data_IF_416164418615
#
_entry.id   IF_416164418615
#
_cell.length_a   1.000
_cell.length_b   1.000
_cell.length_c   1.000
_cell.angle_alpha   90.00
_cell.angle_beta   90.00
_cell.angle_gamma   90.00
#
_symmetry.space_group_name_H-M   'P 1'
#
loop_
_entity.id
_entity.type
_entity.pdbx_description
1 polymer ?
#
# COMPACT_ATOMS: atom_id res chain seq x y z
N UNK A 1 -84.64 22.31 -65.03
CA UNK A 1 -83.94 21.09 -63.69
C UNK A 1 -82.80 20.85 -63.95
N UNK A 2 -81.74 20.82 -65.16
CA UNK A 2 -80.98 20.27 -65.91
C UNK A 2 -79.78 20.86 -64.52
N UNK A 3 -79.60 22.28 -64.34
CA UNK A 3 -78.35 23.42 -63.49
C UNK A 3 -78.12 22.55 -62.09
N UNK A 4 -79.05 21.87 -61.64
CA UNK A 4 -79.85 21.53 -60.15
C UNK A 4 -79.16 20.32 -59.89
N UNK A 5 -79.14 19.17 -60.79
CA UNK A 5 -78.23 18.15 -61.15
C UNK A 5 -76.73 17.96 -61.25
N UNK A 6 -76.32 18.99 -62.22
CA UNK A 6 -75.18 19.65 -62.46
C UNK A 6 -74.44 19.63 -60.54
N UNK A 7 -74.70 20.88 -60.15
CA UNK A 7 -74.68 21.14 -58.69
C UNK A 7 -74.29 20.55 -57.66
N UNK A 8 -75.62 19.44 -57.59
CA UNK A 8 -75.29 18.07 -56.79
C UNK A 8 -74.51 17.36 -56.96
N UNK A 9 -74.20 17.18 -58.11
CA UNK A 9 -72.95 16.16 -58.79
C UNK A 9 -71.90 16.44 -58.68
N UNK A 10 -71.55 17.70 -58.50
CA UNK A 10 -70.59 18.85 -58.27
C UNK A 10 -70.29 18.52 -56.51
N UNK A 11 -71.29 19.07 -55.64
CA UNK A 11 -71.37 18.75 -54.18
C UNK A 11 -71.07 17.25 -54.11
N UNK A 12 -71.58 15.90 -54.42
CA UNK A 12 -71.06 14.91 -54.13
C UNK A 12 -69.35 14.06 -54.72
N UNK A 13 -69.33 14.71 -55.57
CA UNK A 13 -67.95 14.65 -56.23
C UNK A 13 -66.54 15.39 -55.29
N UNK A 14 -67.01 16.40 -54.91
CA UNK A 14 -66.34 17.20 -53.76
C UNK A 14 -66.63 16.82 -52.72
N UNK A 15 -67.43 16.01 -52.30
CA UNK A 15 -67.46 15.19 -50.89
C UNK A 15 -66.91 14.06 -50.87
N UNK A 16 -67.08 13.57 -51.97
CA UNK A 16 -66.30 12.44 -51.85
C UNK A 16 -64.70 12.15 -52.14
N UNK A 17 -64.54 13.32 -52.67
CA UNK A 17 -63.05 13.83 -52.60
C UNK A 17 -62.47 14.33 -51.13
N UNK A 18 -63.60 14.95 -50.51
CA UNK A 18 -62.88 15.45 -49.05
C UNK A 18 -63.11 14.24 -48.21
N UNK A 19 -63.83 13.65 -48.29
CA UNK A 19 -64.41 11.87 -47.36
C UNK A 19 -62.88 11.02 -47.54
N UNK A 20 -62.75 11.14 -48.87
CA UNK A 20 -61.38 10.19 -49.80
C UNK A 20 -60.05 11.13 -48.66
N UNK A 21 -59.89 12.22 -48.86
CA UNK A 21 -58.88 12.87 -47.88
C UNK A 21 -59.10 12.69 -46.22
N UNK A 22 -59.86 12.53 -45.91
CA UNK A 22 -60.07 12.26 -44.38
C UNK A 22 -59.72 10.97 -44.06
N UNK A 23 -59.35 9.73 -45.11
CA UNK A 23 -59.05 8.47 -44.88
C UNK A 23 -57.98 8.09 -45.21
N UNK A 24 -56.97 9.26 -45.37
CA UNK A 24 -55.35 8.79 -46.15
C UNK A 24 -54.86 9.18 -44.05
N UNK A 25 -54.07 7.77 -44.23
CA UNK A 25 -53.39 7.72 -43.13
C UNK A 25 -52.58 9.17 -42.49
N UNK A 26 -53.03 9.75 -41.00
CA UNK A 26 -52.00 10.84 -40.93
C UNK A 26 -50.93 10.62 -40.35
N UNK A 27 -49.50 10.84 -40.83
CA UNK A 27 -47.98 10.28 -39.90
C UNK A 27 -48.32 11.57 -38.83
N UNK A 28 -48.48 10.64 -37.56
CA UNK A 28 -48.49 11.94 -36.21
C UNK A 28 -46.85 11.83 -35.55
N UNK A 29 -46.85 13.20 -35.29
CA UNK A 29 -45.59 13.53 -34.17
C UNK A 29 -45.64 12.75 -33.43
N UNK A 30 -43.89 12.39 -33.72
CA UNK A 30 -43.38 11.46 -32.17
C UNK A 30 -43.93 12.00 -30.97
N UNK A 31 -43.69 11.19 -29.47
CA UNK A 31 -44.29 11.92 -28.44
C UNK A 31 -42.72 12.27 -28.00
N UNK A 32 -43.21 13.25 -26.74
CA UNK A 32 -42.45 13.72 -26.46
C UNK A 32 -41.67 13.00 -25.39
N UNK A 33 -41.87 11.17 -24.87
CA UNK A 33 -41.34 10.99 -24.30
C UNK A 33 -40.08 10.14 -24.92
N UNK A 34 -40.79 9.89 -26.75
CA UNK A 34 -39.96 8.96 -27.60
C UNK A 34 -38.58 9.97 -28.06
N UNK A 35 -38.83 11.82 -28.36
CA UNK A 35 -38.03 12.29 -28.27
C UNK A 35 -36.73 12.77 -27.65
N UNK A 36 -37.34 12.05 -26.34
CA UNK A 36 -36.31 12.46 -25.32
C UNK A 36 -35.34 10.98 -25.31
N UNK A 37 -36.18 9.66 -25.19
CA UNK A 37 -35.73 8.63 -24.95
C UNK A 37 -33.77 8.32 -25.36
N UNK A 38 -33.36 8.89 -26.71
CA UNK A 38 -31.90 8.37 -26.33
C UNK A 38 -31.00 8.81 -25.49
N UNK A 39 -31.08 10.40 -25.23
CA UNK A 39 -30.51 10.99 -23.50
C UNK A 39 -30.86 10.36 -22.67
N UNK A 40 -32.41 9.88 -22.30
CA UNK A 40 -32.65 9.70 -20.71
C UNK A 40 -31.91 8.15 -20.79
N UNK A 41 -32.12 6.80 -21.94
CA UNK A 41 -30.95 6.06 -21.99
C UNK A 41 -29.89 5.69 -21.47
N UNK A 42 -29.52 6.83 -22.53
CA UNK A 42 -27.81 7.07 -22.38
C UNK A 42 -27.58 7.20 -20.70
N UNK A 43 -28.11 8.21 -20.37
CA UNK A 43 -27.88 8.42 -18.62
C UNK A 43 -28.36 7.56 -17.67
N UNK A 44 -29.20 6.78 -18.14
CA UNK A 44 -30.26 6.01 -17.24
C UNK A 44 -28.95 4.42 -16.88
N UNK A 45 -29.02 3.92 -18.42
CA UNK A 45 -27.97 2.58 -18.65
C UNK A 45 -26.55 3.15 -18.43
N UNK A 46 -25.90 3.98 -18.46
CA UNK A 46 -24.49 4.36 -18.15
C UNK A 46 -23.54 3.33 -17.56
N UNK A 47 -22.65 2.68 -17.77
CA UNK A 47 -22.28 1.56 -16.42
C UNK A 47 -21.54 2.43 -15.79
N UNK A 48 -21.86 2.27 -14.84
CA UNK A 48 -21.44 2.60 -13.26
C UNK A 48 -20.38 2.86 -12.81
N UNK A 49 -19.81 3.88 -12.07
CA UNK A 49 -18.42 4.25 -12.22
C UNK A 49 -17.74 5.31 -13.70
N UNK A 50 -18.76 5.27 -15.57
CA UNK A 50 -17.65 5.83 -16.22
C UNK A 50 -17.82 7.24 -15.66
N UNK A 51 -16.68 7.81 -15.79
CA UNK A 51 -16.20 9.25 -15.82
C UNK A 51 -17.01 10.10 -16.22
N UNK A 52 -17.63 11.02 -15.20
CA UNK A 52 -17.96 12.09 -15.64
C UNK A 52 -17.79 13.07 -16.81
N UNK A 53 -16.78 12.88 -17.36
CA UNK A 53 -16.02 13.73 -18.37
C UNK A 53 -16.52 12.96 -19.66
N UNK A 54 -16.22 11.84 -19.77
CA UNK A 54 -16.76 10.81 -20.76
C UNK A 54 -18.11 10.82 -20.87
N UNK A 55 -19.07 10.56 -19.82
CA UNK A 55 -20.68 10.46 -19.71
C UNK A 55 -21.03 11.82 -20.47
N UNK A 56 -20.35 13.32 -20.06
CA UNK A 56 -20.47 14.36 -20.62
C UNK A 56 -20.20 14.66 -22.10
N UNK A 57 -19.17 14.37 -22.61
CA UNK A 57 -18.66 13.80 -24.52
C UNK A 57 -20.14 13.36 -24.71
N UNK A 58 -20.05 12.12 -24.87
CA UNK A 58 -21.49 11.34 -24.80
C UNK A 58 -22.74 11.74 -25.21
N UNK A 59 -23.10 12.50 -24.05
CA UNK A 59 -24.25 13.66 -23.85
C UNK A 59 -24.22 14.25 -25.14
N UNK A 60 -23.38 14.82 -24.77
CA UNK A 60 -23.21 16.34 -26.15
C UNK A 60 -23.24 15.80 -27.48
N UNK A 61 -22.74 14.47 -27.60
CA UNK A 61 -23.21 13.96 -29.12
C UNK A 61 -24.50 14.20 -29.30
N UNK A 62 -25.45 12.78 -28.84
CA UNK A 62 -26.32 12.39 -28.69
C UNK A 62 -27.35 13.91 -28.56
N UNK A 63 -26.89 14.29 -28.01
CA UNK A 63 -27.71 15.97 -27.43
C UNK A 63 -28.01 16.06 -28.81
N UNK A 64 -27.00 16.72 -29.64
CA UNK A 64 -26.98 17.04 -30.66
C UNK A 64 -27.77 16.15 -31.77
N UNK A 65 -27.96 15.61 -32.21
CA UNK A 65 -28.75 14.78 -33.06
C UNK A 65 -29.98 14.82 -32.79
N UNK A 66 -30.71 14.72 -31.12
CA UNK A 66 -31.88 15.01 -30.58
C UNK A 66 -32.28 16.25 -30.68
N UNK A 67 -31.45 17.01 -30.60
CA UNK A 67 -32.32 18.55 -31.02
C UNK A 67 -32.22 18.76 -32.06
N UNK A 68 -31.74 18.35 -33.17
CA UNK A 68 -32.41 18.19 -35.06
C UNK A 68 -33.17 17.31 -34.59
N UNK A 69 -33.93 16.54 -34.73
CA UNK A 69 -35.07 15.78 -34.62
C UNK A 69 -36.13 16.41 -33.59
N UNK A 70 -35.99 17.39 -32.80
CA UNK A 70 -37.01 17.86 -32.06
C UNK A 70 -37.37 18.91 -33.26
N UNK A 71 -36.52 20.14 -33.54
CA UNK A 71 -36.81 21.32 -34.72
C UNK A 71 -37.34 20.39 -35.90
N UNK A 72 -36.47 19.09 -36.19
CA UNK A 72 -37.41 18.57 -37.22
C UNK A 72 -39.16 18.43 -37.15
N UNK A 73 -39.59 17.57 -35.96
CA UNK A 73 -41.15 17.73 -35.66
C UNK A 73 -41.53 19.14 -35.69
N UNK A 74 -41.36 19.92 -34.96
CA UNK A 74 -41.29 21.50 -34.76
C UNK A 74 -41.72 22.00 -35.80
N UNK A 75 -40.87 22.29 -37.16
CA UNK A 75 -41.07 22.31 -38.53
C UNK A 75 -42.05 21.77 -38.88
N UNK A 76 -42.32 20.58 -38.79
CA UNK A 76 -43.48 19.62 -39.55
C UNK A 76 -45.08 19.99 -38.98
N UNK A 77 -44.73 20.26 -37.68
CA UNK A 77 -46.21 20.30 -36.75
C UNK A 77 -46.39 21.97 -37.74
N UNK A 78 -46.23 22.92 -38.04
CA UNK A 78 -46.17 23.65 -38.51
C UNK A 78 -47.09 23.94 -39.53
N UNK A 79 -47.07 22.91 -40.53
CA UNK A 79 -47.51 22.52 -41.60
C UNK A 79 -48.97 22.33 -41.56
N UNK A 80 -49.75 22.32 -42.73
CA UNK A 80 -50.92 22.09 -42.62
C UNK A 80 -51.32 20.71 -42.69
N UNK A 81 -52.06 19.81 -41.94
CA UNK A 81 -52.16 18.35 -41.54
C UNK A 81 -52.20 17.26 -42.66
N UNK A 82 -52.09 17.95 -43.78
CA UNK A 82 -52.08 16.96 -45.03
C UNK A 82 -50.58 17.09 -45.84
N UNK A 83 -49.84 18.20 -45.13
CA UNK A 83 -48.65 18.55 -45.88
C UNK A 83 -47.49 17.85 -44.39
N UNK A 84 -48.13 17.00 -43.76
CA UNK A 84 -46.96 16.57 -42.74
C UNK A 84 -46.66 15.45 -43.02
N UNK A 85 -45.49 14.90 -42.62
CA UNK A 85 -44.43 14.06 -42.46
C UNK A 85 -43.39 13.98 -41.68
N UNK A 86 -42.94 13.26 -40.94
CA UNK A 86 -41.81 13.06 -39.74
C UNK A 86 -41.48 12.15 -40.24
N UNK A 87 -40.94 11.94 -41.45
CA UNK A 87 -40.16 10.50 -41.67
C UNK A 87 -38.89 10.73 -41.57
N UNK A 88 -38.40 12.05 -41.72
CA UNK A 88 -36.83 12.70 -41.66
C UNK A 88 -36.79 13.03 -40.29
N UNK A 89 -37.63 13.58 -39.17
CA UNK A 89 -37.73 13.39 -37.46
C UNK A 89 -37.33 11.84 -37.08
N UNK A 90 -37.67 11.26 -37.44
CA UNK A 90 -38.04 9.85 -37.43
C UNK A 90 -36.86 8.91 -37.59
N UNK A 91 -35.96 9.84 -39.16
CA UNK A 91 -34.66 8.94 -39.38
C UNK A 91 -33.46 9.53 -38.14
N UNK A 92 -33.60 10.96 -38.14
CA UNK A 92 -32.77 11.96 -37.24
C UNK A 92 -32.43 11.07 -35.36
N UNK A 93 -34.38 10.85 -34.89
CA UNK A 93 -33.93 10.12 -33.77
C UNK A 93 -33.44 8.82 -33.60
N UNK A 94 -33.40 7.93 -35.28
CA UNK A 94 -32.93 6.55 -35.03
C UNK A 94 -31.45 6.68 -34.89
N UNK A 95 -30.71 7.70 -35.89
CA UNK A 95 -29.59 7.93 -35.41
C UNK A 95 -29.02 8.50 -34.06
N UNK A 96 -30.15 9.55 -33.38
CA UNK A 96 -29.73 9.39 -32.09
C UNK A 96 -29.56 8.33 -31.33
N UNK A 97 -30.41 7.52 -31.35
CA UNK A 97 -30.74 6.20 -30.83
C UNK A 97 -29.63 5.50 -30.81
N UNK A 98 -29.43 5.35 -32.30
CA UNK A 98 -28.29 4.03 -32.85
C UNK A 98 -26.89 4.22 -32.01
N UNK A 99 -26.66 6.52 -31.72
CA UNK A 99 -25.20 6.58 -31.46
C UNK A 99 -25.49 6.69 -30.04
N UNK A 100 -26.62 6.55 -28.88
CA UNK A 100 -26.55 6.45 -27.83
C UNK A 100 -26.40 4.82 -27.41
N UNK A 101 -27.13 3.96 -28.05
CA UNK A 101 -26.59 2.35 -27.98
C UNK A 101 -25.15 2.15 -28.31
N UNK A 102 -24.54 2.74 -29.58
CA UNK A 102 -23.19 2.63 -29.75
C UNK A 102 -22.22 3.28 -28.54
N UNK A 103 -22.40 4.29 -28.02
CA UNK A 103 -21.51 4.75 -27.18
C UNK A 103 -22.08 4.21 -25.61
N UNK A 104 -23.03 3.55 -25.27
CA UNK A 104 -23.18 2.56 -24.05
C UNK A 104 -22.48 1.61 -24.52
N UNK A 105 -22.52 0.61 -25.55
CA UNK A 105 -21.32 -0.80 -25.44
C UNK A 105 -20.30 0.19 -26.00
N UNK A 106 -19.81 0.84 -26.16
CA UNK A 106 -18.04 1.28 -25.96
C UNK A 106 -17.79 1.74 -24.81
N UNK A 107 -19.17 2.18 -23.75
CA UNK A 107 -18.55 2.54 -22.77
C UNK A 107 -18.30 1.19 -21.61
N UNK A 108 -19.59 0.47 -22.35
CA UNK A 108 -19.67 -0.93 -21.17
C UNK A 108 -17.92 -2.02 -21.55
N UNK A 109 -17.74 -1.81 -22.88
CA UNK A 109 -16.46 -2.42 -23.26
C UNK A 109 -15.47 -1.94 -22.61
N UNK A 110 -15.11 -0.63 -22.30
CA UNK A 110 -14.16 0.27 -21.52
C UNK A 110 -14.25 -0.59 -20.13
N UNK A 111 -15.21 0.04 -19.53
CA UNK A 111 -15.48 -0.63 -18.38
C UNK A 111 -15.32 -2.12 -17.53
N UNK A 112 -16.08 -3.07 -18.92
CA UNK A 112 -15.64 -4.45 -18.29
C UNK A 112 -13.84 -4.83 -18.43
N UNK A 113 -13.26 -4.07 -19.38
CA UNK A 113 -11.72 -4.07 -19.37
C UNK A 113 -11.30 -3.45 -18.12
N UNK A 114 -11.56 -2.46 -17.70
CA UNK A 114 -10.94 -2.17 -16.35
C UNK A 114 -11.00 -2.76 -14.94
N UNK A 115 -12.81 -3.31 -15.05
CA UNK A 115 -12.76 -4.20 -14.24
C UNK A 115 -12.10 -5.44 -14.34
N UNK A 116 -11.48 -5.94 -15.14
CA UNK A 116 -10.79 -7.23 -15.03
C UNK A 116 -9.47 -6.71 -14.60
N UNK A 117 -8.69 -5.56 -15.06
CA UNK A 117 -7.27 -5.08 -14.79
C UNK A 117 -7.66 -4.91 -13.29
N UNK A 118 -8.83 -4.43 -12.88
CA UNK A 118 -8.66 -4.00 -11.18
C UNK A 118 -8.86 -5.29 -10.32
N UNK A 119 -9.66 -6.32 -11.10
CA UNK A 119 -9.76 -7.64 -10.38
C UNK A 119 -8.28 -8.55 -9.85
N UNK A 120 -7.46 -7.90 -11.05
CA UNK A 120 -5.93 -8.74 -11.77
C UNK A 120 -4.91 -8.06 -10.37
N UNK A 121 -5.41 -6.74 -10.92
CA UNK A 121 -4.55 -5.82 -9.67
C UNK A 121 -4.41 -5.58 -8.00
N UNK A 122 -5.96 -6.17 -7.73
CA UNK A 122 -6.17 -6.61 -6.71
C UNK A 122 -6.04 -8.28 -5.44
N UNK A 123 -6.11 -8.44 -7.02
CA UNK A 123 -5.35 -9.90 -6.12
C UNK A 123 -3.98 -9.88 -6.51
N UNK A 124 -3.20 -9.74 -7.04
CA UNK A 124 -1.64 -8.91 -7.05
C UNK A 124 -1.31 -8.19 -6.04
N UNK A 125 -2.04 -7.37 -5.29
CA UNK A 125 -1.90 -6.74 -4.29
C UNK A 125 -2.22 -7.75 -3.26
N UNK A 126 -2.99 -8.43 -3.05
CA UNK A 126 -3.59 -9.51 -1.95
C UNK A 126 -2.50 -9.87 -1.52
N UNK A 127 -2.00 -10.78 -2.47
CA UNK A 127 -0.49 -12.14 -2.71
C UNK A 127 0.38 -11.12 -1.92
N UNK A 128 0.85 -10.03 -2.81
CA UNK A 128 2.02 -9.38 -2.43
C UNK A 128 2.15 -8.81 -0.66
N UNK A 129 1.33 -8.34 -0.71
CA UNK A 129 0.52 -7.80 0.96
C UNK A 129 1.15 -9.14 1.85
N UNK A 130 0.43 -10.14 1.28
CA UNK A 130 0.66 -11.47 2.07
C UNK A 130 1.99 -12.51 2.37
N UNK A 131 2.57 -12.00 1.06
CA UNK A 131 4.24 -12.28 1.01
C UNK A 131 5.15 -11.41 2.02
N UNK A 132 4.74 -9.49 1.81
CA UNK A 132 5.09 -8.87 2.71
C UNK A 132 5.08 -9.20 4.22
N UNK A 133 3.80 -9.84 5.00
CA UNK A 133 3.60 -9.64 5.95
C UNK A 133 4.82 -11.59 6.59
N UNK A 134 4.07 -12.27 5.57
CA UNK A 134 5.15 -13.41 6.19
C UNK A 134 6.51 -13.51 6.33
N UNK A 135 7.27 -12.61 5.84
CA UNK A 135 8.69 -11.93 5.40
C UNK A 135 8.90 -11.30 6.73
N UNK A 136 8.21 -9.99 6.43
CA UNK A 136 8.05 -9.53 7.56
C UNK A 136 8.21 -10.26 9.05
N UNK A 137 7.03 -11.23 9.22
CA UNK A 137 7.16 -11.92 10.62
C UNK A 137 8.54 -12.74 11.03
N UNK A 138 9.37 -12.71 9.62
CA UNK A 138 10.31 -13.99 9.91
C UNK A 138 11.65 -12.83 10.13
N UNK A 139 11.58 -11.34 9.77
CA UNK A 139 12.55 -10.65 9.91
C UNK A 139 11.89 -9.59 11.06
N UNK A 140 12.30 -9.80 12.63
CA UNK A 140 11.54 -8.57 13.21
C UNK A 140 11.15 -7.72 13.27
N UNK A 141 9.65 -7.24 12.77
CA UNK A 141 9.66 -5.51 12.00
C UNK A 141 9.74 -4.64 12.15
N UNK A 142 10.50 -3.59 11.97
CA UNK A 142 10.62 -2.42 12.89
C UNK A 142 9.02 -1.88 12.77
N UNK A 143 9.11 -1.14 14.12
CA UNK A 143 7.60 -0.63 14.02
C UNK A 143 6.89 0.56 12.86
N UNK A 144 7.64 0.74 12.05
CA UNK A 144 7.61 1.49 10.89
C UNK A 144 7.06 0.31 9.72
N UNK A 145 7.73 -0.09 9.38
CA UNK A 145 7.42 -1.66 8.46
C UNK A 145 5.82 -2.03 9.28
N UNK A 146 5.45 -2.45 10.47
CA UNK A 146 4.56 -2.77 10.89
C UNK A 146 3.40 -1.70 10.55
N UNK A 147 3.65 -0.31 10.35
CA UNK A 147 2.92 0.91 10.35
C UNK A 147 2.71 0.62 8.96
N UNK A 148 3.92 0.30 8.31
CA UNK A 148 3.40 0.68 6.81
C UNK A 148 2.45 -0.99 6.23
N UNK A 149 2.62 -1.69 6.99
CA UNK A 149 1.54 -2.89 6.58
C UNK A 149 0.48 -2.49 6.78
N UNK A 150 0.13 -2.49 7.91
CA UNK A 150 -1.52 -1.70 8.43
C UNK A 150 -2.17 -1.04 7.55
N UNK A 151 -1.06 0.22 7.12
CA UNK A 151 -1.91 1.24 5.78
C UNK A 151 -1.91 0.74 4.68
N UNK A 152 -0.95 -0.14 4.06
CA UNK A 152 -1.42 -1.12 2.82
C UNK A 152 -2.66 -2.06 3.28
N UNK A 153 -3.10 -2.45 4.20
CA UNK A 153 -4.27 -3.59 4.63
C UNK A 153 -5.64 -2.48 4.03
N UNK A 154 -4.99 -0.85 4.73
CA UNK A 154 -6.34 -0.24 4.81
C UNK A 154 -6.73 0.13 3.44
N UNK A 155 -5.32 0.50 2.53
CA UNK A 155 -5.60 1.22 1.50
C UNK A 155 -6.23 -0.46 0.20
N UNK A 156 -5.81 -1.53 0.64
CA UNK A 156 -6.17 -2.60 0.05
C UNK A 156 -7.81 -2.69 -0.21
N UNK A 157 -8.21 -2.61 1.09
CA UNK A 157 -9.85 -2.43 1.77
C UNK A 157 -10.28 -1.34 0.51
N UNK A 158 -9.79 0.31 0.55
CA UNK A 158 -10.22 1.27 -0.05
C UNK A 158 -10.58 0.47 -1.57
N UNK A 159 -9.81 0.06 -2.42
CA UNK A 159 -9.39 -0.75 -3.45
C UNK A 159 -10.27 -1.72 -3.95
N UNK A 160 -10.52 -2.69 -2.72
CA UNK A 160 -12.49 -3.48 -2.91
C UNK A 160 -13.70 -2.76 -2.90
N UNK A 161 -13.61 -1.95 -2.32
CA UNK A 161 -14.54 -0.75 -2.03
C UNK A 161 -15.01 -0.03 -2.80
N UNK A 162 -13.72 0.17 -3.58
CA UNK A 162 -13.88 1.07 -5.24
C UNK A 162 -14.25 0.34 -6.43
N UNK A 163 -13.55 -1.20 -6.04
CA UNK A 163 -13.76 -2.05 -7.14
C UNK A 163 -15.64 -2.39 -7.48
N UNK A 164 -16.07 -2.42 -5.92
CA UNK A 164 -17.72 -2.94 -5.38
C UNK A 164 -18.75 -1.36 -6.06
N UNK A 165 -17.99 -0.22 -5.91
CA UNK A 165 -18.97 1.17 -6.08
C UNK A 165 -18.43 1.20 -7.89
N UNK A 166 -17.79 -0.11 -8.44
CA UNK A 166 -17.70 0.12 -9.95
C UNK A 166 -16.74 1.27 -10.30
N UNK A 167 -16.30 2.11 -9.41
CA UNK A 167 -14.55 2.99 -9.77
C UNK A 167 -13.38 2.17 -9.94
N UNK A 168 -13.53 1.47 -11.30
CA UNK A 168 -12.35 1.20 -11.48
C UNK A 168 -10.76 1.29 -11.39
N UNK A 169 -10.77 2.84 -11.95
CA UNK A 169 -9.90 3.60 -11.98
C UNK A 169 -9.57 3.70 -10.41
N UNK A 170 -9.85 4.30 -9.61
CA UNK A 170 -9.82 4.62 -8.31
C UNK A 170 -8.88 3.31 -7.72
N UNK A 171 -9.95 2.20 -8.02
CA UNK A 171 -9.63 0.55 -7.28
C UNK A 171 -8.11 -0.12 -8.46
N UNK A 172 -7.85 0.30 -9.23
CA UNK A 172 -6.79 0.14 -9.91
C UNK A 172 -5.72 1.00 -9.31
N UNK A 173 -5.73 2.06 -9.12
CA UNK A 173 -4.43 3.27 -8.64
C UNK A 173 -4.59 2.53 -7.04
N UNK A 174 -5.19 2.40 -6.33
CA UNK A 174 -5.34 1.92 -4.99
C UNK A 174 -4.39 0.42 -4.73
N UNK A 175 -4.52 -0.21 -5.57
CA UNK A 175 -4.07 -1.72 -5.43
C UNK A 175 -2.13 -1.40 -6.28
N UNK A 176 -2.15 -0.22 -6.68
CA UNK A 176 -0.63 0.30 -7.12
C UNK A 176 0.15 0.62 -6.00
N UNK A 177 -0.57 0.95 -5.33
CA UNK A 177 0.02 1.89 -4.05
C UNK A 177 0.24 0.51 -3.39
N UNK A 178 -0.61 -0.34 -2.86
CA UNK A 178 -0.36 -2.17 -2.31
C UNK A 178 1.04 -2.48 -2.77
N UNK A 179 0.85 -3.03 -4.33
CA UNK A 179 1.60 -3.65 -5.06
C UNK A 179 3.29 -2.56 -4.81
N UNK A 180 3.54 -1.53 -4.78
CA UNK A 180 4.49 -0.82 -4.42
C UNK A 180 5.54 -1.11 -2.96
N UNK A 181 3.92 -0.28 -2.25
CA UNK A 181 4.28 -0.66 -0.86
C UNK A 181 4.86 -1.66 -0.09
N UNK A 182 4.30 -2.37 -0.94
CA UNK A 182 4.66 -4.16 -0.66
C UNK A 182 6.25 -4.99 -1.14
N UNK A 183 6.34 -4.13 -2.00
CA UNK A 183 7.46 -4.72 -2.66
C UNK A 183 8.97 -3.74 -2.05
N UNK A 184 8.33 -2.48 -1.72
CA UNK A 184 9.78 -2.15 -0.89
C UNK A 184 10.07 -2.61 0.23
N UNK A 185 8.93 -2.87 1.11
CA UNK A 185 9.19 -3.72 2.49
C UNK A 185 9.88 -4.98 1.89
N UNK A 186 9.75 -5.45 0.63
CA UNK A 186 10.12 -6.86 0.44
C UNK A 186 11.69 -6.67 0.33
N UNK A 187 12.20 -5.86 -0.09
CA UNK A 187 13.25 -5.32 -0.84
C UNK A 187 13.91 -4.96 0.46
N UNK A 188 13.54 -4.19 1.43
CA UNK A 188 13.64 -4.14 2.71
C UNK A 188 14.20 -5.29 3.64
N UNK A 189 13.13 -6.36 3.59
CA UNK A 189 13.66 -7.49 4.48
C UNK A 189 14.47 -8.04 3.76
N UNK A 190 14.56 -8.29 2.24
CA UNK A 190 15.72 -8.86 1.81
C UNK A 190 17.11 -8.40 2.00
N UNK A 191 17.26 -6.96 2.27
CA UNK A 191 18.44 -6.53 2.57
C UNK A 191 18.96 -6.49 4.13
N UNK A 192 18.04 -6.73 4.93
CA UNK A 192 18.34 -7.17 6.36
C UNK A 192 18.65 -8.39 6.10
N UNK A 193 18.10 -9.86 5.52
CA UNK A 193 18.56 -11.01 5.57
C UNK A 193 19.53 -11.27 5.06
N UNK A 194 19.70 -10.56 4.26
CA UNK A 194 21.53 -10.46 3.42
C UNK A 194 22.49 -10.12 4.52
N UNK A 195 22.46 -8.89 4.94
CA UNK A 195 23.42 -8.53 6.07
C UNK A 195 23.20 -9.59 7.36
N UNK A 196 22.32 -10.63 7.84
CA UNK A 196 22.37 -11.05 8.88
C UNK A 196 23.10 -12.75 8.36
N UNK A 197 22.93 -13.09 7.31
CA UNK A 197 23.20 -14.34 6.50
C UNK A 197 24.82 -13.89 6.12
N UNK A 198 25.61 -12.67 5.51
CA UNK A 198 26.62 -12.34 5.17
C UNK A 198 27.48 -13.23 6.22
N UNK A 199 28.36 -14.60 5.14
CA UNK A 199 29.43 -15.15 6.02
C UNK A 199 30.50 -14.66 6.91
N UNK A 200 31.60 -13.23 6.47
CA UNK A 200 32.14 -12.64 7.30
C UNK A 200 31.77 -11.74 8.13
N UNK A 201 30.64 -11.06 8.26
CA UNK A 201 29.95 -10.71 9.53
C UNK A 201 29.41 -11.69 10.69
N UNK A 202 28.68 -12.67 10.03
CA UNK A 202 28.88 -14.15 10.82
C UNK A 202 29.66 -14.56 11.50
N UNK A 203 30.47 -14.54 10.50
CA UNK A 203 31.80 -14.92 11.15
C UNK A 203 32.62 -14.25 12.18
N UNK A 204 32.97 -12.93 12.10
CA UNK A 204 33.35 -11.69 13.06
C UNK A 204 32.16 -11.54 14.41
N UNK A 205 30.89 -11.72 14.01
CA UNK A 205 30.06 -11.72 15.60
C UNK A 205 30.46 -12.89 16.08
N UNK A 206 30.49 -14.30 15.78
CA UNK A 206 30.97 -15.79 16.58
C UNK A 206 32.03 -15.65 16.99
N UNK A 207 33.02 -14.95 16.58
CA UNK A 207 34.59 -14.98 16.98
C UNK A 207 33.77 -13.69 18.36
N UNK A 208 33.73 -13.03 18.45
CA UNK A 208 33.55 -11.77 19.30
C UNK A 208 32.56 -12.78 20.78
N UNK A 209 31.77 -13.60 20.04
CA UNK A 209 31.13 -14.14 21.56
C UNK A 209 31.72 -15.09 22.17
N UNK A 210 32.36 -16.30 21.06
CA UNK A 210 33.85 -16.78 21.90
C UNK A 210 34.64 -15.92 22.46
N UNK A 211 35.26 -14.40 22.51
CA UNK A 211 36.27 -14.81 23.18
C UNK A 211 35.46 -13.61 24.40
N UNK A 212 34.58 -13.29 23.98
CA UNK A 212 33.64 -12.74 25.39
C UNK A 212 33.04 -14.14 26.48
N UNK A 213 32.50 -14.88 26.12
CA UNK A 213 32.33 -16.34 26.89
C UNK A 213 33.83 -16.70 27.37
N UNK A 214 34.70 -16.98 26.72
CA UNK A 214 35.88 -17.46 26.96
C UNK A 214 36.31 -16.77 28.17
N UNK A 215 36.39 -15.71 27.98
CA UNK A 215 37.26 -14.32 29.15
C UNK A 215 36.18 -14.29 30.16
N UNK A 216 34.97 -14.55 30.05
CA UNK A 216 33.74 -14.97 31.52
C UNK A 216 34.44 -16.31 32.15
N UNK A 217 34.88 -17.27 31.27
CA UNK A 217 35.32 -18.40 31.99
C UNK A 217 36.35 -18.29 32.79
N UNK A 218 37.69 -17.62 31.91
CA UNK A 218 38.72 -17.56 32.73
C UNK A 218 38.89 -16.88 33.59
N UNK A 219 38.37 -15.96 33.74
CA UNK A 219 37.81 -14.86 35.04
C UNK A 219 37.13 -15.35 35.97
N UNK A 220 36.26 -16.40 36.05
CA UNK A 220 35.09 -16.68 36.65
C UNK A 220 34.18 -15.50 37.16
N UNK A 221 34.03 -15.33 35.83
CA UNK A 221 33.25 -13.71 36.25
C UNK A 221 32.26 -13.66 34.95
N UNK A 222 31.48 -12.52 35.38
CA UNK A 222 29.93 -11.86 34.51
C UNK A 222 30.58 -11.17 33.56
N UNK A 223 29.94 -11.68 32.07
CA UNK A 223 30.07 -11.10 30.81
C UNK A 223 28.55 -11.07 30.21
N UNK A 224 28.25 -10.06 29.33
CA UNK A 224 26.82 -10.03 28.94
C UNK A 224 26.88 -9.80 27.32
N UNK A 225 25.98 -11.09 26.55
CA UNK A 225 25.68 -10.88 24.65
C UNK A 225 24.59 -10.21 24.84
N UNK A 226 24.04 -9.37 23.51
CA UNK A 226 23.17 -9.02 23.29
C UNK A 226 22.92 -9.09 21.35
N UNK A 227 21.82 -9.91 21.52
CA UNK A 227 21.11 -10.33 20.17
C UNK A 227 20.65 -9.48 19.74
N UNK A 228 20.47 -8.27 18.50
CA UNK A 228 19.71 -7.70 18.02
C UNK A 228 18.69 -8.04 17.19
N UNK A 229 19.18 -9.11 16.57
CA UNK A 229 17.85 -9.68 15.47
C UNK A 229 17.26 -10.55 16.51
N UNK A 230 17.89 -11.43 17.43
CA UNK A 230 16.68 -11.76 18.32
C UNK A 230 16.28 -11.04 19.94
N UNK A 231 16.47 -9.48 19.64
CA UNK A 231 15.92 -9.02 20.61
C UNK A 231 16.50 -9.49 22.20
N UNK A 232 17.26 -10.23 22.24
CA UNK A 232 17.59 -10.77 23.42
C UNK A 232 19.17 -10.34 24.12
N UNK A 233 19.36 -10.18 25.58
CA UNK A 233 20.49 -10.02 26.40
C UNK A 233 20.65 -10.99 27.36
N UNK A 234 21.72 -12.02 26.85
CA UNK A 234 21.73 -13.03 27.31
C UNK A 234 23.26 -12.39 28.17
N UNK A 235 23.16 -13.28 29.64
CA UNK A 235 23.83 -13.35 30.77
C UNK A 235 24.55 -14.41 30.83
N UNK A 236 26.17 -14.44 30.89
CA UNK A 236 26.73 -15.34 31.18
C UNK A 236 27.58 -15.42 32.58
N UNK A 237 27.61 -16.47 33.24
CA UNK A 237 28.80 -16.57 34.67
C UNK A 237 29.44 -17.51 34.32
N UNK A 238 31.02 -17.43 34.75
CA UNK A 238 31.68 -18.14 34.59
C UNK A 238 31.79 -19.19 33.14
N UNK A 239 31.53 -18.14 31.80
CA UNK A 239 31.60 -19.09 30.66
C UNK A 239 30.15 -20.31 31.01
N UNK A 240 28.88 -20.22 31.40
CA UNK A 240 28.23 -20.88 31.09
C UNK A 240 26.90 -19.60 30.98
N UNK A 241 25.83 -19.97 30.39
CA UNK A 241 24.65 -18.84 30.07
C UNK A 241 23.49 -19.21 31.23
N UNK A 242 23.56 -18.60 32.41
CA UNK A 242 22.92 -17.69 33.60
C UNK A 242 21.80 -17.45 33.43
N UNK A 243 21.22 -16.86 32.25
CA UNK A 243 19.50 -16.48 31.92
C UNK A 243 19.84 -15.34 30.74
N UNK A 244 18.51 -15.49 30.13
CA UNK A 244 18.57 -14.23 28.46
C UNK A 244 17.28 -13.86 29.22
N UNK A 245 17.28 -12.06 29.12
CA UNK A 245 16.34 -11.44 29.15
C UNK A 245 15.79 -10.75 27.30
N UNK A 246 14.90 -10.38 27.56
CA UNK A 246 14.11 -9.46 26.41
C UNK A 246 14.24 -7.94 26.01
N UNK A 247 14.88 -7.52 25.30
CA UNK A 247 15.25 -6.13 25.16
C UNK A 247 14.52 -5.57 24.13
N UNK A 248 14.37 -4.10 24.98
CA UNK A 248 13.75 -2.91 23.65
C UNK A 248 14.85 -2.31 23.25
N UNK A 249 15.13 -2.11 21.92
CA UNK A 249 16.26 -1.50 20.96
C UNK A 249 16.11 -0.44 20.57
N UNK A 250 17.21 0.43 19.90
CA UNK A 250 17.09 1.38 18.93
C UNK A 250 16.38 1.38 18.23
N UNK A 251 15.27 2.39 17.65
CA UNK A 251 14.61 2.12 15.94
C UNK A 251 14.85 1.90 15.31
N UNK A 252 15.98 1.79 14.81
CA UNK A 252 16.53 1.05 13.89
C UNK A 252 17.98 0.18 14.22
N UNK A 253 16.87 -1.45 14.65
CA UNK A 253 17.50 -2.64 15.66
C UNK A 253 18.71 -3.30 14.69
N UNK A 254 18.17 -3.07 13.40
CA UNK A 254 19.32 -3.93 12.01
C UNK A 254 20.89 -3.17 11.99
N UNK A 255 20.75 -2.39 11.60
CA UNK A 255 22.10 -1.75 10.58
C UNK A 255 23.31 -1.18 12.14
N UNK A 256 24.47 -1.65 12.16
CA UNK A 256 25.79 -1.26 12.98
C UNK A 256 25.31 0.32 13.25
N UNK A 257 25.74 0.82 14.93
CA UNK A 257 25.41 2.57 14.42
C UNK A 257 26.65 2.91 14.74
N UNK A 258 26.33 3.96 13.00
CA UNK A 258 27.92 4.42 12.52
C UNK A 258 27.85 5.94 13.23
N UNK A 259 26.15 6.38 13.65
CA UNK A 259 26.50 7.91 14.06
C UNK A 259 25.70 8.56 15.28
N UNK A 260 25.33 9.78 15.72
CA UNK A 260 24.24 10.44 15.98
C UNK A 260 23.15 10.32 15.80
N UNK A 261 22.11 10.12 15.97
CA UNK A 261 20.72 10.16 14.95
C UNK A 261 20.12 8.99 14.18
N UNK A 262 21.31 7.77 13.86
CA UNK A 262 20.73 6.83 13.09
C UNK A 262 20.00 5.87 13.64
N UNK A 263 19.63 6.25 15.10
CA UNK A 263 18.71 5.18 16.14
C UNK A 263 19.33 3.51 16.31
N UNK A 264 20.25 3.23 15.47
CA UNK A 264 21.29 2.42 15.48
C UNK A 264 21.58 1.72 17.14
N UNK A 265 21.31 0.65 17.66
CA UNK A 265 22.59 -0.12 18.77
C UNK A 265 23.81 -0.46 18.10
N UNK A 266 24.91 -0.31 18.39
CA UNK A 266 26.29 -0.25 17.85
C UNK A 266 26.39 -1.80 18.17
N UNK A 267 27.12 -2.42 17.20
CA UNK A 267 27.50 -3.81 17.25
C UNK A 267 29.35 -3.78 17.88
N UNK A 268 29.83 -4.61 18.00
CA UNK A 268 31.29 -4.74 18.92
C UNK A 268 31.46 -5.73 20.35
N UNK A 269 32.62 -4.85 20.88
CA UNK A 269 32.78 -5.15 22.07
C UNK A 269 33.09 -4.36 22.87
N UNK A 270 32.22 -4.05 23.65
CA UNK A 270 32.01 -3.17 24.89
C UNK A 270 32.64 -3.59 26.32
N UNK A 271 32.68 -2.56 27.25
CA UNK A 271 32.56 -2.62 28.85
C UNK A 271 31.96 -1.84 29.35
N UNK A 272 30.95 -1.98 30.53
CA UNK A 272 30.44 -0.96 31.33
C UNK A 272 31.58 -0.32 31.93
N UNK A 273 31.33 1.24 31.69
CA UNK A 273 32.19 2.27 31.82
C UNK A 273 31.86 2.77 33.01
N UNK A 274 30.58 3.16 33.30
CA UNK A 274 30.09 3.18 34.89
C UNK A 274 28.20 2.14 34.98
N UNK A 275 28.11 2.14 36.55
CA UNK A 275 26.42 1.68 36.88
C UNK A 275 26.55 2.71 37.71
N UNK A 276 24.98 3.49 37.68
CA UNK A 276 24.32 4.36 37.57
C UNK A 276 22.64 4.14 38.40
N UNK A 277 22.16 4.83 39.04
CA UNK A 277 21.06 4.35 39.68
C UNK A 277 21.07 5.78 40.49
N UNK A 278 19.50 5.98 40.80
CA UNK A 278 19.18 7.15 41.70
C UNK A 278 18.91 8.32 41.08
N UNK A 279 19.69 9.42 41.60
CA UNK A 279 20.08 10.67 41.25
C UNK A 279 20.96 10.87 39.78
N UNK A 280 21.96 9.72 39.61
CA UNK A 280 22.85 9.78 38.40
C UNK A 280 22.35 9.55 36.99
N UNK A 281 21.01 8.89 36.73
CA UNK A 281 20.49 8.69 35.62
C UNK A 281 19.06 9.23 35.51
N UNK A 282 18.23 9.28 34.60
CA UNK A 282 17.11 9.55 34.40
C UNK A 282 15.86 8.23 34.22
N UNK A 283 16.78 7.00 33.88
CA UNK A 283 16.27 5.55 34.45
C UNK A 283 16.32 5.45 35.65
N UNK A 284 15.51 4.22 35.63
CA UNK A 284 15.26 3.28 36.83
C UNK A 284 16.54 2.69 37.55
N UNK A 285 17.56 2.21 36.76
CA UNK A 285 19.07 1.96 36.55
C UNK A 285 19.75 2.22 35.09
N UNK A 286 20.73 2.59 34.83
CA UNK A 286 21.68 2.53 33.66
C UNK A 286 23.26 1.85 34.06
N UNK A 287 23.69 1.07 33.08
CA UNK A 287 24.72 0.67 32.85
C UNK A 287 25.28 0.90 31.42
N UNK A 288 26.24 2.58 31.23
CA UNK A 288 27.17 2.77 30.49
C UNK A 288 27.97 2.32 29.85
N UNK A 289 28.12 1.88 28.57
CA UNK A 289 29.34 0.94 27.89
C UNK A 289 30.10 2.54 27.40
N UNK A 290 31.19 1.76 27.20
CA UNK A 290 32.64 2.51 27.02
C UNK A 290 32.02 2.79 24.99
N UNK A 291 30.97 3.40 24.93
CA UNK A 291 30.83 3.78 23.06
C UNK A 291 30.74 5.35 23.25
N UNK A 292 31.62 5.86 22.41
CA UNK A 292 32.49 5.01 21.41
C UNK A 292 33.86 4.71 21.65
N UNK A 293 33.97 3.62 21.06
CA UNK A 293 35.58 2.85 21.16
C UNK A 293 36.56 3.30 20.60
N UNK A 294 37.83 3.22 20.39
CA UNK A 294 38.78 2.86 18.84
C UNK A 294 38.20 2.33 17.58
N UNK A 295 37.48 1.30 18.10
CA UNK A 295 37.40 0.50 16.43
C UNK A 295 35.58 1.54 15.92
N UNK A 296 34.94 1.87 17.27
CA UNK A 296 33.54 3.17 16.67
C UNK A 296 34.15 3.73 15.76
N UNK A 297 34.98 4.54 16.51
CA UNK A 297 36.08 5.82 15.77
C UNK A 297 36.20 5.27 14.48
N UNK A 298 37.56 4.55 14.52
CA UNK A 298 37.66 4.01 13.14
C UNK A 298 36.22 3.58 12.05
N UNK A 299 35.56 2.72 12.29
CA UNK A 299 33.98 2.44 11.88
C UNK A 299 33.20 3.93 11.20
N UNK A 300 33.46 4.81 12.03
CA UNK A 300 32.52 6.07 11.85
C UNK A 300 33.91 6.89 10.60
N UNK A 301 35.02 6.96 10.80
CA UNK A 301 36.19 8.02 9.84
C UNK A 301 35.94 7.43 9.21
N UNK A 302 36.07 6.09 8.98
CA UNK A 302 35.68 5.37 7.24
C UNK A 302 34.46 5.39 6.55
N UNK A 303 33.43 5.67 7.31
CA UNK A 303 32.19 6.01 6.73
C UNK A 303 32.03 7.33 6.59
N UNK A 304 32.88 8.41 6.57
CA UNK A 304 32.75 9.91 6.45
C UNK A 304 33.43 9.63 5.52
N UNK A 305 34.81 9.13 5.17
CA UNK A 305 35.73 9.24 4.13
C UNK A 305 34.60 8.62 2.96
N UNK A 306 34.04 7.76 2.92
CA UNK A 306 33.36 7.35 1.93
C UNK A 306 32.10 7.68 1.49
N UNK A 307 32.22 9.05 2.36
CA UNK A 307 30.45 9.68 2.13
C UNK A 307 29.41 9.53 2.88
N UNK A 308 29.33 8.28 3.33
CA UNK A 308 28.31 7.51 4.28
C UNK A 308 27.59 8.22 5.36
N UNK A 309 28.13 9.38 5.83
CA UNK A 309 28.01 10.58 6.62
C UNK A 309 27.79 11.63 5.76
N UNK A 310 26.81 12.47 6.61
CA UNK A 310 27.08 13.81 6.08
C UNK A 310 28.03 14.59 7.01
N UNK A 311 28.69 15.76 5.92
CA UNK A 311 29.55 16.66 6.94
C UNK A 311 28.46 16.90 8.35
N UNK A 312 29.65 17.28 9.33
CA UNK A 312 29.13 18.29 11.08
C UNK A 312 27.94 17.01 11.34
N UNK A 313 28.10 15.72 11.12
CA UNK A 313 26.85 14.57 11.98
C UNK A 313 28.49 14.29 12.75
N UNK A 314 27.94 14.18 13.67
CA UNK A 314 28.93 13.16 14.85
C UNK A 314 29.03 11.93 14.90
N UNK A 315 30.33 11.19 16.41
CA UNK A 315 29.68 10.18 16.31
C UNK A 315 28.49 9.69 17.22
N UNK A 316 28.25 10.30 18.12
CA UNK A 316 27.45 10.11 19.52
C UNK A 316 28.08 10.24 20.35
N UNK A 317 26.53 9.38 21.66
CA UNK A 317 27.47 8.98 22.69
C UNK A 317 26.59 8.69 23.42
N UNK A 318 26.77 7.63 24.89
CA UNK A 318 25.59 7.74 25.72
C UNK A 318 25.06 6.53 25.58
N UNK A 319 25.25 5.32 24.85
CA UNK A 319 24.95 4.01 24.90
C UNK A 319 24.89 3.63 26.23
N UNK A 320 23.80 2.95 26.50
CA UNK A 320 23.20 2.54 27.86
C UNK A 320 22.74 1.17 28.05
N UNK A 321 23.05 -0.18 28.60
CA UNK A 321 21.73 -0.87 28.89
C UNK A 321 20.89 -0.38 30.58
N UNK A 322 19.08 -0.11 30.66
CA UNK A 322 18.97 0.80 31.23
C UNK A 322 17.69 0.08 31.27
N UNK A 323 16.80 0.59 32.51
CA UNK A 323 15.43 0.34 32.83
C UNK A 323 14.40 1.26 32.15
N UNK A 324 12.88 0.90 32.66
CA UNK A 324 11.61 1.58 31.84
C UNK A 324 11.96 0.42 30.15
N UNK A 325 11.92 -0.24 30.22
CA UNK A 325 11.70 -1.59 29.02
C UNK A 325 10.75 -2.02 29.08
N UNK A 326 10.74 -3.55 28.50
CA UNK A 326 9.29 -4.29 28.11
C UNK A 326 8.23 -3.78 27.40
N UNK A 327 8.40 -3.21 26.50
CA UNK A 327 7.66 -2.09 25.66
C UNK A 327 6.79 -3.38 24.62
N UNK A 328 7.47 -4.47 24.32
CA UNK A 328 7.16 -5.09 23.51
C UNK A 328 7.95 -4.26 22.00
N UNK A 329 8.37 -3.53 21.92
CA UNK A 329 8.67 -2.23 20.60
C UNK A 329 10.01 -1.86 20.64
N UNK A 330 10.58 -1.43 19.78
CA UNK A 330 12.00 -0.95 19.42
C UNK A 330 11.29 1.00 19.81
N UNK A 331 12.53 1.47 20.64
CA UNK A 331 11.85 2.99 21.12
C UNK A 331 13.06 3.76 21.19
N UNK A 332 14.30 3.29 21.43
CA UNK A 332 15.28 3.74 22.17
C UNK A 332 16.24 4.47 20.71
N UNK A 333 17.13 5.49 21.60
CA UNK A 333 17.79 5.98 20.08
C UNK A 333 19.56 5.32 20.10
N UNK A 334 19.10 3.90 20.70
CA UNK A 334 20.39 3.34 20.73
C UNK A 334 20.93 2.29 21.60
N UNK A 335 20.39 2.62 23.17
CA UNK A 335 20.37 1.86 24.37
C UNK A 335 19.56 0.70 24.12
N UNK A 336 19.95 -0.38 24.82
CA UNK A 336 19.08 -1.43 25.26
C UNK A 336 18.50 -1.29 26.72
N UNK A 337 16.95 -1.45 26.71
CA UNK A 337 16.00 -1.81 27.65
C UNK A 337 15.39 -2.44 27.71
N UNK A 338 15.66 -2.63 29.60
CA UNK A 338 14.59 -4.05 30.19
C UNK A 338 13.77 -3.61 31.32
N UNK A 339 13.27 -4.40 31.70
CA UNK A 339 12.57 -4.28 32.77
C UNK A 339 13.10 -3.47 33.83
N UNK A 340 12.48 -2.80 35.08
CA UNK A 340 13.50 -2.55 36.12
C UNK A 340 13.61 -3.67 37.12
N UNK A 341 12.50 -4.70 37.16
CA UNK A 341 13.10 -6.10 37.88
C UNK A 341 14.21 -6.89 37.29
N UNK A 342 14.16 -6.30 36.02
CA UNK A 342 15.37 -7.83 35.50
C UNK A 342 16.53 -6.95 35.38
N UNK A 343 16.54 -5.02 35.32
CA UNK A 343 17.95 -4.11 35.89
C UNK A 343 18.13 -4.40 37.39
N UNK A 344 17.20 -4.94 38.16
CA UNK A 344 17.85 -5.16 39.68
C UNK A 344 17.91 -6.05 39.69
N UNK A 345 17.66 -7.04 38.95
CA UNK A 345 18.77 -8.69 39.32
C UNK A 345 19.82 -8.53 38.10
N UNK A 346 20.31 -7.41 37.32
CA UNK A 346 21.56 -7.90 36.60
C UNK A 346 21.87 -6.80 37.38
N UNK A 347 21.39 -5.81 38.30
CA UNK A 347 22.68 -5.25 39.12
C UNK A 347 23.93 -5.97 40.07
N UNK A 348 22.89 -6.84 40.49
CA UNK A 348 23.29 -8.28 41.27
C UNK A 348 25.05 -8.84 40.58
N UNK A 349 24.81 -9.13 39.49
CA UNK A 349 25.98 -9.54 38.38
C UNK A 349 26.77 -8.69 37.65
N UNK A 350 26.69 -7.34 37.45
CA UNK A 350 27.46 -6.18 36.54
C UNK A 350 27.99 -5.52 37.59
N UNK A 351 28.90 -5.19 36.68
CA UNK A 351 29.78 -3.88 37.45
C UNK A 351 30.71 -3.11 36.58
N UNK A 352 31.41 -2.64 36.98
CA UNK A 352 32.22 -1.52 35.80
C UNK A 352 33.85 -2.46 35.54
N UNK A 353 33.51 -2.88 33.91
CA UNK A 353 34.47 -3.40 33.36
C UNK A 353 33.95 -4.82 32.82
N UNK A 354 33.02 -4.89 33.73
CA UNK A 354 32.12 -6.30 32.72
C UNK A 354 32.01 -6.01 31.20
N UNK A 355 32.49 -6.89 30.76
CA UNK A 355 32.48 -7.14 29.15
C UNK A 355 30.97 -7.39 28.64
N UNK A 356 30.58 -6.63 27.43
CA UNK A 356 29.79 -6.35 26.55
C UNK A 356 29.57 -7.01 25.52
N UNK A 357 29.12 -7.60 24.30
CA UNK A 357 29.51 -8.09 23.16
C UNK A 357 27.78 -7.70 22.37
N UNK A 358 28.06 -7.04 21.54
CA UNK A 358 26.72 -6.51 20.68
C UNK A 358 27.06 -7.58 19.22
N UNK A 359 25.79 -8.10 18.97
CA UNK A 359 25.97 -8.47 17.62
C UNK A 359 24.52 -8.28 16.91
N UNK A 360 24.49 -8.16 15.61
CA UNK A 360 23.53 -8.19 15.00
C UNK A 360 22.50 -9.37 14.65
N UNK A 361 22.87 -10.73 14.97
CA UNK A 361 22.28 -11.97 15.52
C UNK A 361 23.72 -12.93 16.08
N UNK A 362 22.56 -13.83 16.82
CA UNK A 362 23.53 -14.84 17.43
C UNK A 362 23.72 -15.99 16.52
N UNK A 363 24.90 -15.81 16.33
CA UNK A 363 25.40 -17.25 15.19
C UNK A 363 24.57 -18.56 15.56
N UNK A 364 23.55 -19.05 14.83
CA UNK A 364 23.15 -20.28 15.35
C UNK A 364 23.87 -21.28 15.17
N UNK A 365 23.41 -21.98 16.59
CA UNK A 365 24.17 -23.45 16.56
C UNK A 365 23.97 -24.25 15.38
N UNK A 366 25.25 -25.08 14.76
CA UNK A 366 25.13 -26.09 13.19
C UNK A 366 23.42 -27.00 13.48
N UNK A 367 22.67 -26.76 12.74
CA UNK A 367 21.47 -27.58 12.57
C UNK A 367 20.22 -26.96 13.05
N UNK A 368 19.99 -25.48 13.58
CA UNK A 368 19.43 -24.58 13.54
C UNK A 368 18.48 -23.80 11.79
N UNK A 369 18.44 -24.53 10.87
CA UNK A 369 17.88 -24.01 9.15
C UNK A 369 16.75 -22.95 9.80
N UNK A 370 16.73 -21.41 9.89
CA UNK A 370 15.33 -20.64 9.23
C UNK A 370 15.65 -21.57 7.91
N UNK A 371 14.52 -22.22 7.75
CA UNK A 371 14.28 -22.94 6.76
C UNK A 371 13.96 -21.77 5.11
N UNK A 372 15.38 -21.38 4.30
CA UNK A 372 15.16 -20.77 3.09
C UNK A 372 15.25 -21.56 2.13
N UNK A 373 14.40 -22.10 1.96
CA UNK A 373 13.81 -22.70 0.27
C UNK A 373 13.72 -21.72 -0.16
N UNK A 374 14.78 -20.89 -0.89
CA UNK A 374 14.88 -20.08 -1.90
C UNK A 374 14.39 -20.87 -3.40
N UNK A 375 14.07 -21.93 -3.01
CA UNK A 375 13.39 -22.93 -4.61
C UNK A 375 12.38 -23.57 -4.31
N UNK A 376 10.66 -22.80 -4.42
CA UNK A 376 9.95 -23.03 -4.93
C UNK A 376 8.81 -22.42 -5.51
N UNK A 377 9.48 -22.05 -6.83
CA UNK A 377 9.24 -20.50 -7.83
C UNK A 377 9.19 -21.52 -9.15
N UNK A 378 8.70 -22.97 -9.43
CA UNK A 378 9.34 -23.54 -10.59
C UNK A 378 9.16 -24.95 -10.77
N UNK A 379 7.95 -25.02 -11.83
CA UNK A 379 7.50 -26.22 -12.09
C UNK A 379 6.23 -26.55 -11.60
N UNK A 380 4.52 -26.21 -11.91
CA UNK A 380 3.23 -27.20 -11.66
C UNK A 380 3.10 -26.89 -13.29
N UNK A 381 2.46 -27.64 -13.96
CA UNK A 381 2.14 -27.70 -15.38
C UNK A 381 0.45 -26.76 -15.56
#
# INVERSE_FOLDING_TARGET
MVRRHRRASLILGVALVLSAVLLIPRDKPPTPEVLRSPLRRLVQEAPPGTPRAVLDERVSGVSHLQRQAIIAVARQSRRPPLLRGYTGARRLLATADAAADEALEAMATVQAAARQEALTRITQAQEALLNARVVGARVHLQAAARQALIQQEITLEEAQRNLTRGDYQAAIHKAGQVLSGSRSEQENAARTLARLQDRTTVALWRRWVDQTVAWSRRQSSTALVVDKAGHRLLLYDSGRLLTTFDIDLGLNPIPDKLHEGDKATPEGRYRISQVRDGGDTIYHRAFLLNYPNDEDWARFKKAREEGRIAPGIQIGGLIEIHGYGGRGDDWTNGCMALTNPEMDFLDGWVKEGTPVTIVGALPMAPGDTLAVDATSAGSSH
#
